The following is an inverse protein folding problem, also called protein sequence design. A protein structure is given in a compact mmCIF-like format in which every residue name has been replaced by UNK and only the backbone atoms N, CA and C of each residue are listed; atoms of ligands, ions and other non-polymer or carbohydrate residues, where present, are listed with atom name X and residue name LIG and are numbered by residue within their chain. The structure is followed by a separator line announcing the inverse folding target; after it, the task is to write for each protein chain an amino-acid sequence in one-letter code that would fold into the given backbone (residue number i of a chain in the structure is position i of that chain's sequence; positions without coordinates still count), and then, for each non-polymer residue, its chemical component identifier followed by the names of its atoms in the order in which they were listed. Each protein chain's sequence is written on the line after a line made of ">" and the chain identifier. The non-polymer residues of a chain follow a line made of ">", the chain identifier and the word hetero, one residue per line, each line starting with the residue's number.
data_IF_258448850730
#
_entry.id   IF_258448850730
#
_cell.length_a   1.000
_cell.length_b   1.000
_cell.length_c   1.000
_cell.angle_alpha   90.00
_cell.angle_beta   90.00
_cell.angle_gamma   90.00
#
_symmetry.space_group_name_H-M   'P 1'
#
loop_
_entity.id
_entity.type
_entity.pdbx_description
1 polymer ?
#
# COMPACT_ATOMS: atom_id res chain seq x y z
N UNK A 1 19.03 -5.75 -22.64
CA UNK A 1 18.57 -4.85 -23.84
C UNK A 1 17.93 -6.08 -24.66
N UNK A 2 18.24 -7.30 -24.56
CA UNK A 2 17.58 -8.22 -25.95
C UNK A 2 16.11 -8.10 -25.36
N UNK A 3 15.79 -8.41 -24.27
CA UNK A 3 14.33 -8.83 -23.51
C UNK A 3 13.26 -7.11 -24.41
N UNK A 4 13.87 -6.42 -24.22
CA UNK A 4 12.92 -5.26 -24.63
C UNK A 4 12.78 -5.54 -26.02
N UNK A 5 13.57 -5.91 -26.99
CA UNK A 5 13.74 -5.58 -28.22
C UNK A 5 12.56 -6.53 -28.93
N UNK A 6 12.11 -7.67 -28.18
CA UNK A 6 11.02 -9.01 -28.22
C UNK A 6 9.87 -9.09 -28.22
N UNK A 7 9.87 -7.80 -27.00
CA UNK A 7 8.53 -7.23 -26.26
C UNK A 7 7.81 -6.17 -27.14
N UNK A 8 8.79 -5.44 -27.80
CA UNK A 8 8.22 -4.44 -29.39
C UNK A 8 7.74 -5.49 -30.66
N UNK A 9 7.97 -6.97 -30.47
CA UNK A 9 7.60 -7.26 -31.42
C UNK A 9 5.97 -7.96 -31.64
N UNK A 10 5.74 -8.37 -30.95
CA UNK A 10 4.40 -8.63 -30.76
C UNK A 10 3.04 -7.28 -30.86
N UNK A 11 2.35 -7.19 -32.32
CA UNK A 11 1.68 -5.95 -32.25
C UNK A 11 0.24 -6.16 -31.48
N UNK A 12 -0.18 -7.19 -30.74
CA UNK A 12 -0.86 -7.19 -29.79
C UNK A 12 -1.07 -6.90 -28.66
N UNK A 13 0.72 -7.04 -28.24
CA UNK A 13 0.93 -6.83 -26.39
C UNK A 13 1.40 -5.06 -26.47
N UNK A 14 1.80 -4.66 -27.49
CA UNK A 14 2.49 -3.52 -27.64
C UNK A 14 1.61 -2.32 -27.35
N UNK A 15 0.30 -2.27 -27.87
CA UNK A 15 -0.52 -1.65 -27.48
C UNK A 15 -0.67 -1.49 -26.02
N UNK A 16 -1.50 -2.99 -25.25
CA UNK A 16 -1.19 -3.35 -23.94
C UNK A 16 -0.36 -2.42 -22.92
N UNK A 17 1.03 -2.85 -23.34
CA UNK A 17 2.57 -2.03 -22.94
C UNK A 17 2.31 -0.35 -23.14
N UNK A 18 1.73 0.11 -23.94
CA UNK A 18 2.00 1.39 -24.64
C UNK A 18 0.85 1.83 -23.09
N UNK A 19 -0.07 1.65 -23.54
CA UNK A 19 -1.39 1.85 -22.49
C UNK A 19 -1.18 1.82 -20.76
N UNK A 20 -0.49 0.49 -20.47
CA UNK A 20 0.25 0.77 -19.40
C UNK A 20 1.03 1.56 -18.98
N UNK A 21 2.15 1.78 -19.32
CA UNK A 21 3.24 3.02 -19.62
C UNK A 21 2.27 4.43 -19.57
N UNK A 22 1.32 4.75 -20.04
CA UNK A 22 0.77 5.95 -19.87
C UNK A 22 -0.22 5.79 -18.58
N UNK A 23 -0.68 4.98 -18.41
CA UNK A 23 -1.69 4.73 -17.13
C UNK A 23 0.01 5.25 -15.79
N UNK A 24 0.75 4.50 -15.73
CA UNK A 24 1.66 3.93 -14.68
C UNK A 24 2.53 5.92 -14.98
N UNK A 25 2.78 6.42 -15.76
CA UNK A 25 3.27 7.75 -16.09
C UNK A 25 1.95 8.64 -15.20
N UNK A 26 1.56 8.48 -15.35
CA UNK A 26 0.09 9.41 -14.63
C UNK A 26 0.13 8.61 -13.26
N UNK A 27 0.27 7.70 -12.74
CA UNK A 27 0.03 6.88 -11.51
C UNK A 27 0.87 8.04 -10.64
N UNK A 28 2.20 7.62 -11.51
CA UNK A 28 3.48 8.20 -10.68
C UNK A 28 3.95 9.41 -10.63
N UNK A 29 3.10 10.41 -11.00
CA UNK A 29 2.95 11.86 -10.71
C UNK A 29 1.64 11.99 -9.74
N UNK A 30 1.00 11.37 -9.74
CA UNK A 30 0.05 11.15 -8.64
C UNK A 30 0.46 10.76 -6.95
N UNK A 31 0.85 9.58 -7.62
CA UNK A 31 1.76 8.83 -6.51
C UNK A 31 2.67 9.93 -5.51
N UNK A 32 3.82 10.46 -5.52
CA UNK A 32 4.39 11.65 -4.86
C UNK A 32 3.56 12.13 -3.59
N UNK A 33 2.18 12.95 -4.45
CA UNK A 33 1.24 13.22 -3.72
C UNK A 33 1.05 12.25 -2.53
N UNK A 34 0.53 11.19 -2.94
CA UNK A 34 -0.15 9.82 -2.41
C UNK A 34 0.66 9.43 -0.93
N UNK A 35 1.91 9.37 -1.49
CA UNK A 35 3.08 9.08 -0.63
C UNK A 35 2.92 10.16 0.70
N UNK A 36 2.89 11.15 0.80
CA UNK A 36 3.14 11.71 2.02
C UNK A 36 1.60 11.49 3.21
N UNK A 37 0.34 11.32 2.05
CA UNK A 37 -0.57 11.05 3.13
C UNK A 37 -0.36 9.61 3.47
N UNK A 38 0.32 8.51 3.14
CA UNK A 38 0.99 7.27 3.62
C UNK A 38 1.46 7.50 4.69
N UNK A 39 2.54 8.24 4.56
CA UNK A 39 4.16 8.48 5.89
C UNK A 39 2.89 9.11 6.94
N UNK A 40 2.03 10.35 6.37
CA UNK A 40 0.98 10.79 7.52
C UNK A 40 0.28 9.94 8.48
N UNK A 41 -0.41 8.65 7.63
CA UNK A 41 -1.60 7.80 8.16
C UNK A 41 -0.08 6.68 9.26
N UNK A 42 0.76 6.28 8.43
CA UNK A 42 1.46 5.57 9.13
C UNK A 42 1.73 5.80 10.59
N UNK A 43 2.62 7.47 10.63
CA UNK A 43 2.82 7.61 11.79
C UNK A 43 1.75 8.11 12.71
N UNK A 44 0.40 8.51 12.26
CA UNK A 44 -0.42 8.47 13.34
C UNK A 44 -0.90 7.30 13.66
N UNK A 45 -0.81 5.99 13.20
CA UNK A 45 -1.30 4.44 13.45
C UNK A 45 -0.05 4.21 14.34
N UNK A 46 1.25 4.12 14.17
CA UNK A 46 2.44 4.01 15.00
C UNK A 46 2.56 4.65 16.51
N UNK A 47 1.85 5.66 16.61
CA UNK A 47 1.40 6.56 17.65
C UNK A 47 -0.02 5.86 18.83
N UNK A 48 -0.41 5.50 17.45
CA UNK A 48 -2.11 5.25 18.40
C UNK A 48 -2.25 3.51 18.60
N UNK A 49 -1.19 2.53 17.80
CA UNK A 49 -1.39 1.60 17.60
C UNK A 49 -0.42 0.76 18.12
N UNK A 50 0.87 1.69 19.13
CA UNK A 50 2.03 1.11 19.45
C UNK A 50 2.06 -0.45 20.33
N UNK A 51 1.14 -0.80 20.78
CA UNK A 51 0.80 -1.99 21.60
C UNK A 51 0.15 -3.13 20.73
N UNK A 52 0.50 -3.25 19.19
CA UNK A 52 -0.08 -4.12 18.14
C UNK A 52 1.28 -4.50 17.60
N UNK A 53 1.76 -5.85 17.44
CA UNK A 53 2.50 -5.96 16.64
C UNK A 53 2.84 -5.69 15.42
N UNK A 54 1.97 -5.27 14.37
CA UNK A 54 1.95 -4.88 13.31
C UNK A 54 2.68 -3.24 12.89
N UNK A 55 2.49 -2.27 14.18
CA UNK A 55 3.10 -1.26 14.24
C UNK A 55 4.07 -0.94 15.93
N UNK A 56 4.83 -1.68 16.13
CA UNK A 56 6.04 -1.84 16.77
C UNK A 56 7.16 -0.69 15.93
N UNK A 57 7.38 -0.98 15.13
CA UNK A 57 8.31 -0.14 14.07
C UNK A 57 7.38 0.80 13.30
N UNK A 58 8.22 1.78 12.28
CA UNK A 58 7.92 3.02 11.89
C UNK A 58 7.38 2.16 10.28
N UNK A 59 8.99 1.32 10.34
CA UNK A 59 8.92 0.54 9.06
C UNK A 59 7.84 -0.19 8.42
N UNK A 60 7.54 -1.09 9.68
CA UNK A 60 6.36 -1.94 9.54
C UNK A 60 4.73 -1.79 9.34
N UNK A 61 4.81 -0.46 10.08
CA UNK A 61 3.97 0.88 10.36
C UNK A 61 3.22 1.29 8.76
N UNK A 62 4.38 1.54 8.14
CA UNK A 62 4.01 1.87 6.76
C UNK A 62 3.98 1.07 5.98
N UNK A 63 4.48 -0.01 6.29
CA UNK A 63 3.83 -1.28 4.62
C UNK A 63 2.42 -1.74 5.45
N UNK A 64 2.54 -2.09 7.09
CA UNK A 64 0.86 -1.85 7.35
C UNK A 64 -0.35 -1.17 6.98
N UNK A 65 0.27 -0.06 6.64
CA UNK A 65 -0.43 1.31 6.06
C UNK A 65 -1.47 0.57 4.81
N UNK A 66 0.03 0.63 3.73
CA UNK A 66 -0.18 0.16 2.51
C UNK A 66 -1.19 -0.87 2.00
N UNK A 67 -1.16 -1.83 3.30
CA UNK A 67 -1.89 -3.07 2.92
C UNK A 67 -3.21 -2.72 3.26
N UNK A 68 -3.74 -1.56 4.71
CA UNK A 68 -4.96 -1.41 4.92
C UNK A 68 -5.48 -0.55 3.74
N UNK A 69 -4.90 -0.03 3.10
CA UNK A 69 -5.34 0.77 1.93
C UNK A 69 -5.26 0.16 0.65
N UNK A 70 -5.38 -1.37 0.76
CA UNK A 70 -5.92 -2.37 -0.35
C UNK A 70 -7.14 -2.85 0.49
N UNK A 71 -7.67 -2.57 1.89
CA UNK A 71 -8.53 -2.91 1.91
C UNK A 71 -8.78 -4.63 3.18
N UNK A 72 -8.98 -5.34 1.81
CA UNK A 72 -9.30 -6.51 2.21
C UNK A 72 -8.84 -7.74 2.99
N UNK A 73 -7.05 -7.60 2.98
CA UNK A 73 -6.11 -8.44 3.95
C UNK A 73 -6.24 -8.63 4.60
N UNK A 74 -6.71 -7.24 5.82
CA UNK A 74 -6.48 -7.59 7.35
C UNK A 74 -7.18 -7.24 8.13
N UNK A 75 -8.48 -6.71 7.51
CA UNK A 75 -9.54 -6.15 8.70
C UNK A 75 -10.32 -7.37 9.80
N UNK A 76 -10.39 -8.68 9.15
CA UNK A 76 -10.73 -9.39 10.53
C UNK A 76 -9.50 -9.84 11.15
N UNK A 77 -8.42 -9.86 11.39
CA UNK A 77 -7.67 -10.38 11.91
C UNK A 77 -7.51 -9.31 12.80
N UNK A 78 -7.43 -8.15 12.44
CA UNK A 78 -6.96 -6.94 13.46
C UNK A 78 -7.98 -6.60 14.22
N UNK A 79 -9.47 -6.07 13.96
CA UNK A 79 -10.63 -5.50 14.70
C UNK A 79 -11.31 -6.98 15.42
N UNK A 80 -11.54 -8.13 15.00
CA UNK A 80 -12.31 -9.12 15.00
C UNK A 80 -11.38 -10.54 16.06
N UNK A 81 -10.52 -10.32 16.45
CA UNK A 81 -9.79 -11.49 16.90
C UNK A 81 -9.86 -11.09 18.77
N UNK A 82 -10.07 -11.72 19.50
CA UNK A 82 -10.40 -11.91 20.73
C UNK A 82 -9.50 -11.45 21.81
N UNK A 83 -8.05 -12.09 21.28
CA UNK A 83 -6.72 -12.41 21.57
C UNK A 83 -6.24 -10.34 21.41
N UNK A 84 -6.93 -9.80 20.44
CA UNK A 84 -5.84 -8.76 20.30
C UNK A 84 -6.92 -7.40 20.98
N UNK A 85 -6.35 -7.49 21.94
CA UNK A 85 -7.44 -6.23 22.70
C UNK A 85 -7.22 -4.77 22.49
N UNK A 86 -8.00 -4.09 21.35
CA UNK A 86 -7.99 -2.86 21.69
C UNK A 86 -8.09 -1.74 22.28
N UNK A 87 -7.22 -1.48 22.87
CA UNK A 87 -7.64 -0.17 24.21
C UNK A 87 -8.49 0.44 24.10
N UNK A 88 -8.40 1.10 22.65
CA UNK A 88 -9.34 2.39 22.36
C UNK A 88 -10.67 1.74 22.73
N UNK A 89 -11.09 1.75 23.68
CA UNK A 89 -12.75 2.32 23.66
C UNK A 89 -12.96 3.91 23.73
N UNK A 90 -13.39 4.18 21.85
CA UNK A 90 -14.05 5.94 21.86
C UNK A 90 -15.54 6.09 23.48
N UNK A 91 -15.76 6.71 23.37
CA UNK A 91 -16.77 7.34 24.31
C UNK A 91 -18.03 6.38 24.22
#
# INVERSE_FOLDING_TARGET
>A
MVLLMFISKFPFLGIYVIMFIQILSTFVNFSLVFFLFVVAFALAFYSVLQNQDPFETPGESIIKTGVMMIGEIEFDAIFNDPENKVYFKGP
#
